data_IF_807968444512
#
_entry.id   IF_807968444512
#
_cell.length_a   1.000
_cell.length_b   1.000
_cell.length_c   1.000
_cell.angle_alpha   90.00
_cell.angle_beta   90.00
_cell.angle_gamma   90.00
#
_symmetry.space_group_name_H-M   'P 1'
#
loop_
_entity.id
_entity.type
_entity.pdbx_description
1 polymer ?
#
# COMPACT_ATOMS: atom_id res chain seq x y z
N UNK A 1 7.12 11.01 -10.57
CA UNK A 1 5.94 11.14 -10.95
C UNK A 1 4.96 10.77 -9.93
N UNK A 2 4.11 11.61 -9.55
CA UNK A 2 3.33 10.94 -8.34
C UNK A 2 1.70 10.57 -8.88
N UNK A 3 2.10 9.40 -8.58
CA UNK A 3 0.75 8.03 -9.65
C UNK A 3 -0.53 8.92 -7.81
N UNK A 4 -1.22 9.88 -8.27
CA UNK A 4 -1.76 10.56 -7.33
C UNK A 4 -3.97 9.88 -7.75
N UNK A 5 -3.95 9.12 -6.98
CA UNK A 5 -5.96 8.30 -7.23
C UNK A 5 -5.41 6.95 -7.74
N UNK A 6 -4.43 6.74 -7.73
CA UNK A 6 -3.99 5.16 -8.15
C UNK A 6 -3.72 4.10 -7.30
N UNK A 7 -3.59 3.99 -6.02
CA UNK A 7 -3.65 3.69 -5.02
C UNK A 7 -5.10 3.74 -3.94
N UNK A 8 -6.23 4.57 -4.39
CA UNK A 8 -7.14 4.77 -3.32
C UNK A 8 -8.21 4.46 -4.30
N UNK A 9 -9.39 4.10 -3.78
CA UNK A 9 -10.89 3.86 -4.37
C UNK A 9 -11.49 4.61 -3.80
N UNK A 10 -13.05 5.08 -4.65
CA UNK A 10 -13.38 6.63 -4.54
C UNK A 10 -14.65 6.19 -3.18
N UNK A 11 -14.91 4.98 -3.26
CA UNK A 11 -16.11 4.34 -1.84
C UNK A 11 -15.50 2.66 -1.66
N UNK A 12 -15.58 2.53 -0.11
CA UNK A 12 -15.32 0.87 0.21
C UNK A 12 -16.13 -0.36 -0.19
N UNK A 13 -16.61 0.10 -1.01
CA UNK A 13 -17.83 -0.73 -1.61
C UNK A 13 -16.95 -1.07 -3.24
N UNK A 14 -16.47 -0.14 -3.75
CA UNK A 14 -15.70 -0.52 -4.96
C UNK A 14 -14.06 -1.03 -5.36
N UNK A 15 -14.26 -1.88 -3.98
CA UNK A 15 -13.11 -2.74 -4.10
C UNK A 15 -12.99 -3.85 -5.03
N UNK A 16 -12.26 -4.07 -6.21
CA UNK A 16 -12.52 -5.41 -6.91
C UNK A 16 -11.15 -5.89 -6.74
N UNK A 17 -11.56 -7.28 -6.15
CA UNK A 17 -10.15 -7.77 -6.09
C UNK A 17 -9.01 -8.95 -6.73
N UNK A 18 -9.31 -8.47 -8.34
CA UNK A 18 -8.95 -8.69 -9.86
C UNK A 18 -8.02 -8.00 -10.48
N UNK A 19 -8.36 -6.19 -9.82
CA UNK A 19 -7.55 -4.99 -10.36
C UNK A 19 -6.92 -3.82 -9.09
N UNK A 20 -7.36 -4.55 -7.60
CA UNK A 20 -6.52 -3.37 -7.05
C UNK A 20 -5.85 -4.26 -6.17
N UNK A 21 -4.48 -3.96 -5.10
CA UNK A 21 -3.85 -4.05 -4.19
C UNK A 21 -4.43 -5.12 -3.17
N UNK A 22 -3.79 -6.36 -2.74
CA UNK A 22 -4.06 -6.55 -1.67
C UNK A 22 -3.13 -6.93 -0.73
N UNK A 23 -2.83 -7.41 0.40
CA UNK A 23 -1.51 -6.95 1.28
C UNK A 23 -0.44 -8.52 0.90
N UNK A 24 -0.83 -9.14 0.06
CA UNK A 24 -0.67 -10.06 -0.18
C UNK A 24 0.39 -10.20 -1.82
N UNK A 25 0.02 -9.04 -1.78
CA UNK A 25 0.76 -8.15 -3.25
C UNK A 25 2.32 -7.55 -2.83
N UNK A 26 2.48 -7.70 -1.60
CA UNK A 26 3.47 -6.51 -0.88
C UNK A 26 4.63 -7.50 -0.39
N UNK A 27 5.58 -6.86 -0.50
CA UNK A 27 7.26 -7.72 -0.26
C UNK A 27 8.23 -6.53 0.14
N UNK A 28 8.77 -7.21 1.13
CA UNK A 28 10.26 -6.38 1.45
C UNK A 28 11.81 -6.92 0.42
N UNK A 29 11.86 -5.94 -0.06
CA UNK A 29 13.12 -5.95 -0.57
C UNK A 29 14.55 -5.15 -0.34
N UNK A 30 15.93 -5.29 -0.73
CA UNK A 30 16.76 -4.16 -0.14
C UNK A 30 17.25 -3.70 -1.38
N UNK A 31 17.58 -2.55 -1.38
CA UNK A 31 18.54 -2.25 -2.65
C UNK A 31 19.78 -2.29 -2.65
N UNK A 32 20.52 -1.98 -4.19
CA UNK A 32 22.20 -2.19 -4.29
C UNK A 32 23.07 -1.88 -3.00
N UNK A 33 22.36 -0.60 -2.15
CA UNK A 33 22.89 0.02 -0.43
C UNK A 33 22.23 -1.35 0.51
N UNK A 34 21.93 -2.04 0.19
CA UNK A 34 21.31 -3.04 1.34
C UNK A 34 20.48 -1.72 2.47
N UNK A 35 19.32 -1.12 1.79
CA UNK A 35 18.25 -0.41 2.12
C UNK A 35 16.99 -0.99 2.04
N UNK A 36 16.14 -0.83 2.79
CA UNK A 36 15.03 -1.68 3.06
C UNK A 36 13.74 -0.35 2.34
N UNK A 37 13.63 -1.87 1.30
CA UNK A 37 12.47 -1.24 0.26
C UNK A 37 11.06 -2.25 0.33
N UNK A 38 9.96 -1.63 0.75
CA UNK A 38 8.66 -1.93 0.71
C UNK A 38 8.22 -2.21 -1.04
N UNK A 39 8.02 -3.14 -1.52
CA UNK A 39 7.74 -3.59 -3.19
C UNK A 39 5.76 -3.92 -3.29
N UNK A 40 5.26 -3.26 -4.06
CA UNK A 40 3.96 -3.34 -4.40
C UNK A 40 3.71 -3.80 -5.64
N UNK A 41 3.16 -4.58 -5.89
CA UNK A 41 3.13 -5.46 -7.16
C UNK A 41 1.70 -4.91 -7.88
N UNK A 42 1.29 -4.06 -8.57
CA UNK A 42 0.06 -3.59 -9.20
C UNK A 42 -0.47 -4.35 -10.30
N UNK A 43 -1.42 -5.17 -10.28
CA UNK A 43 -1.63 -6.27 -10.96
C UNK A 43 -2.07 -5.21 -12.57
N UNK A 44 -2.82 -4.10 -12.23
CA UNK A 44 -3.16 -3.15 -12.97
C UNK A 44 -3.12 -2.07 -12.94
N UNK A 45 -2.56 -0.77 -13.61
CA UNK A 45 -2.26 0.82 -14.01
C UNK A 45 -3.11 1.25 -15.32
N UNK A 46 -3.66 2.67 -14.82
CA UNK A 46 -4.07 3.59 -15.92
C UNK A 46 -3.32 3.23 -17.08
N UNK A 47 -2.38 3.11 -16.96
CA UNK A 47 -1.05 3.29 -18.20
C UNK A 47 -1.06 1.67 -18.64
N UNK A 48 -0.79 0.71 -17.60
CA UNK A 48 -0.40 -0.61 -18.01
C UNK A 48 -1.09 -1.57 -18.07
N UNK A 49 -1.92 -2.25 -18.28
CA UNK A 49 -2.29 -2.93 -17.81
C UNK A 49 -2.12 -4.59 -17.88
N UNK A 50 -0.92 -4.84 -17.95
CA UNK A 50 0.09 -6.24 -16.99
C UNK A 50 0.20 -6.01 -15.92
N UNK A 51 0.56 -4.53 -15.58
CA UNK A 51 0.67 -4.49 -14.03
C UNK A 51 2.18 -4.16 -13.89
N UNK A 52 2.20 -3.41 -12.74
CA UNK A 52 3.83 -3.11 -12.19
C UNK A 52 4.45 -2.83 -10.91
N UNK A 53 5.65 -2.86 -10.63
CA UNK A 53 6.05 -3.00 -9.83
C UNK A 53 6.36 -1.28 -8.85
N UNK A 54 5.97 -1.20 -7.66
CA UNK A 54 6.31 0.46 -7.26
C UNK A 54 7.15 0.23 -6.21
N UNK A 55 8.04 0.35 -5.95
CA UNK A 55 8.91 0.37 -4.67
C UNK A 55 9.16 1.88 -4.00
N UNK A 56 8.66 1.46 -2.10
CA UNK A 56 8.79 2.61 -1.59
C UNK A 56 9.89 2.52 -0.39
N UNK A 57 10.83 3.28 -0.68
CA UNK A 57 11.99 3.36 0.65
C UNK A 57 11.36 3.78 2.06
N UNK A 58 11.79 3.40 3.36
CA UNK A 58 11.38 3.02 4.83
C UNK A 58 11.41 4.73 5.01
N UNK A 59 10.43 5.36 5.21
CA UNK A 59 10.16 6.92 6.11
C UNK A 59 10.43 6.94 7.54
N UNK A 60 11.66 7.08 7.64
CA UNK A 60 12.12 7.52 9.47
C UNK A 60 11.29 8.83 9.48
N UNK A 61 10.70 9.26 9.70
CA UNK A 61 9.85 10.68 10.18
C UNK A 61 8.52 10.20 11.30
N UNK A 62 8.12 10.74 11.91
CA UNK A 62 7.42 10.58 12.77
C UNK A 62 6.11 9.98 12.46
N UNK A 63 5.48 10.19 11.65
CA UNK A 63 4.53 9.96 10.51
C UNK A 63 4.96 9.02 9.64
N UNK A 64 5.68 7.68 10.52
CA UNK A 64 5.88 6.67 9.78
C UNK A 64 4.50 5.83 9.34
N UNK A 65 4.10 4.98 8.67
CA UNK A 65 2.67 4.68 8.34
C UNK A 65 2.80 2.91 8.88
N UNK A 66 3.87 2.21 9.47
CA UNK A 66 4.32 1.15 9.83
C UNK A 66 3.99 1.14 11.30
N UNK A 67 4.24 2.36 12.56
CA UNK A 67 4.21 2.37 13.39
C UNK A 67 2.66 2.68 13.97
N UNK A 68 2.01 3.50 12.51
CA UNK A 68 0.65 3.51 13.49
C UNK A 68 -0.21 2.55 12.47
N UNK A 69 0.18 1.70 11.93
CA UNK A 69 -0.59 0.51 11.15
C UNK A 69 -0.30 -0.70 12.59
N UNK A 70 0.75 -0.27 13.37
CA UNK A 70 1.02 -1.51 14.38
C UNK A 70 0.02 -1.22 15.98
N UNK A 71 -0.94 0.39 15.87
CA UNK A 71 -1.56 0.53 17.35
C UNK A 71 -2.61 -0.42 16.67
N UNK A 72 -3.26 -0.81 18.31
CA UNK A 72 -4.37 -1.65 17.75
C UNK A 72 -5.57 -0.67 18.02
N UNK A 73 -6.31 -1.15 16.67
CA UNK A 73 -7.63 -0.38 16.45
C UNK A 73 -8.34 -0.26 17.13
N UNK A 74 -8.46 0.82 18.43
CA UNK A 74 -9.88 0.91 19.29
C UNK A 74 -10.78 0.38 18.24
N UNK A 75 -11.32 -0.89 18.96
CA UNK A 75 -12.94 -1.08 18.51
C UNK A 75 -14.02 -0.22 19.17
N UNK A 76 -14.43 0.59 18.81
CA UNK A 76 -15.51 1.57 18.72
C UNK A 76 -16.56 0.65 19.49
N UNK A 77 -16.95 0.38 20.91
CA UNK A 77 -17.72 -0.02 21.39
C UNK A 77 -19.16 -0.35 20.59
N UNK A 78 -20.24 -0.89 20.55
CA UNK A 78 -21.37 -0.82 20.36
C UNK A 78 -22.23 0.45 21.04
N UNK A 79 -23.09 1.63 20.58
CA UNK A 79 -24.07 2.02 21.06
C UNK A 79 -24.93 1.62 21.50
N UNK A 80 -25.10 1.70 23.20
CA UNK A 80 -26.46 1.38 24.02
C UNK A 80 -27.68 2.30 23.34
#
# INVERSE_FOLDING_TARGET
MAKMGELTVPTLSSFNPNIHIKPAYTCVEYDCNNLEMRVFHLPWTKTLREGEDTSFAKQNRPSNPEAEAALPHRKQPPLS
#
